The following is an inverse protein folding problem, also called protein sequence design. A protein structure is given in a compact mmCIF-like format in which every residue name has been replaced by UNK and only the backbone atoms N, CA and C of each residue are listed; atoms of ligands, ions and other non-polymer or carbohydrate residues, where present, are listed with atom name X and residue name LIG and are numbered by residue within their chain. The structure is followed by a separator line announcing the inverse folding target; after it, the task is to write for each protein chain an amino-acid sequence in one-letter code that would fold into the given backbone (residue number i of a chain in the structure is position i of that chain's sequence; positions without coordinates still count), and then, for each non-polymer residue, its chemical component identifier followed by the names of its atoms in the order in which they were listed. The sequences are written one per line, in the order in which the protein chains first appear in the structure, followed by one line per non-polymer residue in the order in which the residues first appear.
data_IF_723033862597
#
_entry.id   IF_723033862597
#
_cell.length_a   1.000
_cell.length_b   1.000
_cell.length_c   1.000
_cell.angle_alpha   90.00
_cell.angle_beta   90.00
_cell.angle_gamma   90.00
#
_symmetry.space_group_name_H-M   'P 1'
#
loop_
_entity.id
_entity.type
_entity.pdbx_description
1 polymer ?
#
# COMPACT_ATOMS: atom_id res chain seq x y z
N UNK A 1 7.77 -17.19 31.77
CA UNK A 1 6.40 -16.71 31.22
C UNK A 1 6.79 -16.70 29.44
N UNK A 2 5.40 -17.42 28.71
CA UNK A 2 5.89 -17.20 27.48
C UNK A 2 5.87 -15.89 26.79
N UNK A 3 6.75 -15.33 26.13
CA UNK A 3 6.43 -13.58 25.18
C UNK A 3 4.82 -13.78 24.95
N UNK A 4 4.88 -12.40 25.05
CA UNK A 4 2.76 -12.58 24.88
C UNK A 4 2.96 -13.05 23.56
N UNK A 5 1.74 -13.36 22.73
CA UNK A 5 1.24 -13.57 21.27
C UNK A 5 1.74 -12.15 20.54
N UNK A 6 2.66 -12.18 20.14
CA UNK A 6 2.73 -10.50 18.78
C UNK A 6 1.38 -10.55 17.79
N UNK A 7 1.00 -11.42 17.50
CA UNK A 7 -0.34 -11.74 16.46
C UNK A 7 -1.24 -11.26 18.01
N UNK A 8 -1.35 -11.44 19.11
CA UNK A 8 -2.58 -11.03 19.60
C UNK A 8 -2.76 -9.17 19.98
N UNK A 9 -1.30 -8.95 20.07
CA UNK A 9 -0.82 -6.86 20.19
C UNK A 9 -1.53 -6.54 19.20
N UNK A 10 -0.78 -7.02 18.04
CA UNK A 10 -1.11 -6.84 16.65
C UNK A 10 -2.45 -6.53 16.28
N UNK A 11 -3.36 -7.23 16.80
CA UNK A 11 -4.99 -7.08 16.35
C UNK A 11 -5.66 -6.46 17.32
N UNK A 12 -4.92 -6.27 18.44
CA UNK A 12 -5.64 -5.31 19.69
C UNK A 12 -5.29 -3.95 19.31
N UNK A 13 -3.96 -3.73 18.76
CA UNK A 13 -3.47 -2.29 17.99
C UNK A 13 -4.74 -2.08 17.23
N UNK A 14 -5.11 -3.21 16.07
CA UNK A 14 -5.79 -2.62 15.11
C UNK A 14 -7.16 -2.54 15.53
N UNK A 15 -7.94 -3.18 16.67
CA UNK A 15 -8.89 -2.69 17.57
C UNK A 15 -9.22 -1.27 17.98
N UNK A 16 -8.29 -0.92 18.68
CA UNK A 16 -7.70 0.32 19.55
C UNK A 16 -7.93 1.60 18.62
N UNK A 17 -7.78 1.44 16.99
CA UNK A 17 -7.47 2.30 16.00
C UNK A 17 -8.88 2.82 15.51
N UNK A 18 -8.67 4.10 15.58
CA UNK A 18 -9.85 4.56 14.39
C UNK A 18 -9.50 5.87 14.02
N UNK A 19 -10.03 5.45 12.61
CA UNK A 19 -9.55 6.57 11.90
C UNK A 19 -11.12 7.90 12.03
N UNK A 20 -10.83 9.10 12.19
CA UNK A 20 -11.60 10.20 12.81
C UNK A 20 -11.44 10.64 11.32
N UNK A 21 -10.68 10.87 10.33
CA UNK A 21 -10.68 11.61 8.96
C UNK A 21 -10.40 10.81 7.95
N UNK A 22 -11.02 10.90 6.80
CA UNK A 22 -10.58 10.09 5.37
C UNK A 22 -10.99 10.73 4.54
N UNK A 23 -9.67 11.37 3.52
CA UNK A 23 -10.11 12.35 2.86
C UNK A 23 -11.09 11.89 1.22
N UNK A 24 -11.60 13.05 1.41
CA UNK A 24 -12.84 12.21 -0.02
C UNK A 24 -12.07 12.40 -1.37
N UNK A 25 -10.63 12.99 -1.22
CA UNK A 25 -10.30 12.34 -2.92
C UNK A 25 -9.73 10.81 -2.63
N UNK A 26 -9.63 10.54 -3.96
CA UNK A 26 -9.35 8.32 -3.67
C UNK A 26 -7.64 8.46 -4.38
N UNK A 27 -7.30 7.09 -4.24
CA UNK A 27 -6.02 7.08 -4.91
C UNK A 27 -5.82 6.94 -6.32
N UNK A 28 -5.06 7.58 -6.97
CA UNK A 28 -4.89 7.81 -8.47
C UNK A 28 -5.08 6.21 -8.89
N UNK A 29 -5.42 5.98 -10.23
CA UNK A 29 -5.58 4.78 -11.07
C UNK A 29 -4.61 4.58 -11.92
N UNK A 30 -3.89 6.11 -12.48
CA UNK A 30 -2.48 6.02 -13.62
C UNK A 30 -1.44 6.76 -13.06
N UNK A 31 -1.64 7.31 -11.81
CA UNK A 31 -0.57 8.10 -10.90
C UNK A 31 -0.02 7.42 -9.71
N UNK A 32 0.50 8.25 -8.94
CA UNK A 32 1.53 8.17 -7.74
C UNK A 32 0.47 8.94 -7.05
N UNK A 33 0.18 8.64 -5.70
CA UNK A 33 -0.70 8.91 -4.46
C UNK A 33 0.26 9.81 -3.47
N UNK A 34 0.50 10.48 -3.04
CA UNK A 34 1.01 10.95 -1.55
C UNK A 34 -0.26 11.38 -0.79
N UNK A 35 -0.09 10.59 0.47
CA UNK A 35 -0.93 10.58 1.10
C UNK A 35 -0.49 11.05 2.99
N UNK A 36 -0.99 11.99 3.24
CA UNK A 36 -0.50 12.82 4.70
C UNK A 36 -1.04 11.79 5.73
N UNK A 37 -0.52 11.18 6.32
CA UNK A 37 -1.22 10.88 7.65
C UNK A 37 -0.86 11.83 9.22
N UNK A 38 -1.82 11.88 9.75
CA UNK A 38 -1.87 12.41 11.14
C UNK A 38 -2.36 11.18 12.32
N UNK A 39 -0.87 10.82 13.03
CA UNK A 39 -1.77 9.69 13.99
C UNK A 39 -1.54 10.42 15.19
N UNK A 40 -2.44 10.64 16.13
CA UNK A 40 -2.67 11.02 17.34
C UNK A 40 -2.75 9.59 18.09
N UNK A 41 -2.00 9.76 19.88
CA UNK A 41 -1.63 8.83 20.34
C UNK A 41 -1.40 9.14 22.03
N UNK A 42 -2.82 9.10 22.92
CA UNK A 42 -3.11 9.58 24.06
C UNK A 42 -1.72 8.88 24.95
N UNK A 43 -0.96 9.71 25.43
CA UNK A 43 -0.38 9.15 26.84
C UNK A 43 -0.69 9.53 28.15
N UNK A 44 -2.01 9.97 28.45
CA UNK A 44 -2.27 9.73 29.23
C UNK A 44 -1.85 11.57 30.12
N UNK A 45 -2.46 12.01 31.45
CA UNK A 45 -2.16 13.32 32.19
C UNK A 45 -2.09 14.17 30.87
N UNK A 46 -3.03 14.26 29.79
CA UNK A 46 -3.32 15.24 29.27
C UNK A 46 -2.29 15.60 28.51
N UNK A 47 -1.37 14.66 28.00
CA UNK A 47 -0.73 14.67 27.16
C UNK A 47 -1.09 13.99 25.88
N UNK A 48 -0.32 13.97 24.52
CA UNK A 48 -0.70 12.92 23.28
C UNK A 48 0.30 13.61 22.42
N UNK A 49 1.17 12.50 21.68
CA UNK A 49 1.70 12.49 20.74
C UNK A 49 1.31 12.28 19.13
N UNK A 50 1.59 13.50 18.83
CA UNK A 50 1.28 13.15 16.98
C UNK A 50 2.30 13.40 16.07
N UNK A 51 1.96 12.20 14.98
CA UNK A 51 2.88 11.72 14.33
C UNK A 51 1.98 11.96 12.93
N UNK A 52 3.19 12.77 12.40
CA UNK A 52 3.27 13.27 10.52
C UNK A 52 4.05 13.18 9.86
N UNK A 53 3.34 11.98 8.47
CA UNK A 53 4.31 12.01 7.57
C UNK A 53 3.63 11.86 6.30
N UNK A 54 4.28 10.99 5.51
CA UNK A 54 3.71 10.86 3.99
C UNK A 54 4.06 9.55 3.38
N UNK A 55 3.09 8.69 3.31
CA UNK A 55 2.90 7.55 2.29
C UNK A 55 2.75 7.71 1.00
N UNK A 56 3.28 7.28 0.30
CA UNK A 56 3.93 7.30 -1.21
C UNK A 56 3.06 6.24 -1.68
N UNK A 57 1.52 6.41 -2.06
CA UNK A 57 1.11 5.02 -2.72
C UNK A 57 1.26 4.63 -4.69
N UNK A 58 2.09 4.35 -4.77
CA UNK A 58 2.34 3.80 -6.17
C UNK A 58 1.35 3.67 -7.28
N UNK A 59 1.35 3.87 -8.54
CA UNK A 59 -0.14 3.08 -9.70
C UNK A 59 -0.13 1.91 -9.09
N UNK A 60 -1.43 1.26 -9.12
CA UNK A 60 -2.25 0.31 -8.84
C UNK A 60 -1.17 -0.89 -9.74
N UNK A 61 -1.39 -2.06 -9.22
CA UNK A 61 -0.33 -3.04 -10.34
C UNK A 61 -1.11 -4.34 -10.14
N UNK A 62 -1.37 -4.97 -11.13
CA UNK A 62 -1.98 -6.31 -10.95
C UNK A 62 -0.50 -7.12 -10.74
N UNK A 63 -0.98 -7.92 -9.29
CA UNK A 63 0.36 -8.25 -8.80
C UNK A 63 0.24 -9.86 -8.52
N UNK A 64 1.25 -10.92 -8.74
CA UNK A 64 1.26 -11.82 -8.27
C UNK A 64 1.14 -12.03 -6.69
N UNK A 65 0.69 -12.95 -5.98
CA UNK A 65 0.65 -13.45 -4.68
C UNK A 65 2.27 -13.77 -3.79
N UNK A 66 3.11 -13.93 -4.72
CA UNK A 66 4.63 -13.85 -4.12
C UNK A 66 5.11 -12.23 -4.70
N UNK A 67 4.86 -11.42 -5.51
CA UNK A 67 5.20 -10.11 -5.41
C UNK A 67 4.72 -8.92 -4.36
N UNK A 68 3.45 -9.27 -3.84
CA UNK A 68 2.62 -8.86 -2.92
C UNK A 68 2.96 -9.10 -1.59
N UNK A 69 3.58 -9.99 -1.43
CA UNK A 69 4.21 -10.49 0.04
C UNK A 69 5.78 -9.80 -0.15
N UNK A 70 6.35 -9.09 -1.09
CA UNK A 70 7.65 -8.91 -1.06
C UNK A 70 8.01 -7.44 -1.25
N UNK A 71 7.11 -6.93 -2.15
CA UNK A 71 7.78 -5.48 -2.08
C UNK A 71 6.60 -4.72 -1.96
N UNK A 72 5.45 -4.53 -1.18
CA UNK A 72 4.09 -4.08 -0.96
C UNK A 72 4.28 -3.04 -0.15
N UNK A 73 5.21 -3.18 1.10
CA UNK A 73 5.16 -1.87 2.18
C UNK A 73 6.84 -1.70 1.71
N UNK A 74 7.60 -0.81 1.62
CA UNK A 74 8.67 0.27 1.67
C UNK A 74 9.00 0.67 2.97
N UNK A 75 9.99 0.60 3.09
CA UNK A 75 9.76 1.46 4.60
C UNK A 75 9.17 1.23 5.99
N UNK A 76 8.36 -0.23 6.07
CA UNK A 76 7.61 -0.54 6.98
C UNK A 76 7.98 -1.49 7.47
N UNK A 77 8.04 -1.40 8.96
CA UNK A 77 8.53 -2.62 9.48
C UNK A 77 7.55 -3.87 10.05
N UNK A 78 8.14 -5.07 10.47
CA UNK A 78 7.21 -5.96 10.57
C UNK A 78 6.06 -6.23 11.13
N UNK A 79 6.16 -5.37 11.73
CA UNK A 79 4.25 -5.08 12.52
C UNK A 79 2.90 -5.27 11.49
N UNK A 80 3.48 -4.03 10.51
CA UNK A 80 2.49 -3.46 9.35
C UNK A 80 2.69 -4.46 8.50
N UNK A 81 3.80 -5.29 8.13
CA UNK A 81 3.92 -7.14 7.33
C UNK A 81 2.90 -7.72 7.98
N UNK A 82 3.55 -8.17 9.25
CA UNK A 82 2.56 -9.25 9.69
C UNK A 82 0.95 -8.89 9.73
N UNK A 83 0.28 -7.36 10.10
CA UNK A 83 -1.18 -7.26 9.80
C UNK A 83 -1.51 -7.54 8.64
N UNK A 84 -0.74 -7.00 7.58
CA UNK A 84 -1.51 -7.25 6.32
C UNK A 84 -1.48 -8.49 5.61
N UNK A 85 -0.35 -9.34 6.05
CA UNK A 85 -0.52 -11.33 5.88
C UNK A 85 -2.22 -11.94 6.43
N UNK A 86 -2.35 -11.26 7.69
CA UNK A 86 -3.27 -11.54 8.36
C UNK A 86 -4.65 -10.96 7.66
N UNK A 87 -4.51 -9.69 6.97
CA UNK A 87 -5.69 -9.53 6.52
C UNK A 87 -5.82 -10.21 5.40
N UNK A 88 -5.16 -10.23 4.40
CA UNK A 88 -5.06 -11.17 3.06
C UNK A 88 -5.74 -12.06 3.46
N UNK A 89 -4.93 -12.68 4.03
CA UNK A 89 -4.97 -14.57 4.30
C UNK A 89 -6.53 -14.86 5.12
N UNK A 90 -7.37 -14.06 5.36
CA UNK A 90 -7.90 -14.45 5.72
C UNK A 90 -9.17 -14.08 4.18
N UNK A 91 -8.79 -13.47 3.25
CA UNK A 91 -9.59 -13.35 2.03
C UNK A 91 -9.52 -14.76 1.16
N UNK A 92 -10.11 -15.54 0.89
CA UNK A 92 -10.28 -16.52 -0.16
C UNK A 92 -10.14 -16.22 -1.17
N UNK A 93 -9.53 -14.49 -2.18
CA UNK A 93 -9.48 -14.23 -2.98
C UNK A 93 -7.98 -14.15 -3.52
N UNK A 94 -7.14 -15.65 -3.13
CA UNK A 94 -6.15 -16.04 -4.04
C UNK A 94 -6.07 -16.41 -5.43
N UNK A 95 -7.44 -16.35 -5.73
CA UNK A 95 -7.90 -16.46 -7.47
C UNK A 95 -8.39 -15.09 -7.71
N UNK A 96 -8.62 -14.24 -7.49
CA UNK A 96 -8.59 -12.79 -8.10
C UNK A 96 -7.66 -12.61 -8.43
N UNK A 97 -6.66 -11.99 -9.38
CA UNK A 97 -5.73 -10.86 -9.55
C UNK A 97 -5.94 -10.07 -8.82
N UNK A 98 -5.08 -10.21 -8.07
CA UNK A 98 -4.83 -9.31 -6.83
C UNK A 98 -4.69 -7.45 -7.11
N UNK A 99 -5.34 -6.59 -7.50
CA UNK A 99 -4.73 -5.48 -7.46
C UNK A 99 -4.41 -4.92 -6.23
N UNK A 100 -3.18 -4.59 -6.62
CA UNK A 100 -2.09 -3.89 -5.36
C UNK A 100 -1.69 -2.54 -5.93
N UNK A 101 -1.42 -2.12 -4.36
CA UNK A 101 -1.02 -0.84 -4.43
C UNK A 101 0.76 -0.75 -3.44
N UNK A 102 1.55 -0.71 -3.98
CA UNK A 102 2.78 -0.69 -3.58
C UNK A 102 3.01 0.88 -2.65
N UNK A 103 3.24 0.97 -0.80
CA UNK A 103 3.25 2.05 -0.76
C UNK A 103 4.59 1.79 -0.06
N UNK A 104 5.35 3.61 0.39
CA UNK A 104 6.63 3.55 0.82
C UNK A 104 5.65 4.96 1.36
N UNK A 105 6.84 4.42 2.62
CA UNK A 105 6.46 5.49 3.91
C UNK A 105 7.33 6.51 3.73
N UNK A 106 7.91 7.82 3.34
CA UNK A 106 8.80 8.47 3.13
C UNK A 106 9.14 9.30 4.34
N UNK A 107 8.16 10.48 4.60
CA UNK A 107 8.48 11.03 5.74
C UNK A 107 7.80 11.06 6.93
N UNK A 108 8.32 11.19 8.10
CA UNK A 108 8.32 11.19 9.65
C UNK A 108 8.57 12.22 10.38
N UNK A 109 7.42 13.28 11.12
CA UNK A 109 7.82 14.11 12.31
C UNK A 109 7.03 13.16 14.04
N UNK A 110 7.26 13.94 14.60
CA UNK A 110 6.95 13.45 16.07
C UNK A 110 7.06 14.67 16.85
N UNK A 111 5.87 15.18 17.37
CA UNK A 111 5.78 16.12 18.74
C UNK A 111 4.84 15.67 19.50
N UNK A 112 5.30 16.21 21.04
CA UNK A 112 4.33 15.90 22.23
C UNK A 112 3.85 17.20 22.36
N UNK A 113 2.26 17.06 22.32
CA UNK A 113 1.72 18.39 23.15
C UNK A 113 0.89 18.49 24.12
N UNK A 114 0.59 19.11 24.82
CA UNK A 114 -0.71 19.13 25.97
C UNK A 114 -2.36 19.18 25.29
N UNK A 115 -3.35 18.44 25.91
CA UNK A 115 -4.48 18.72 25.23
C UNK A 115 -4.96 17.33 25.36
N UNK A 116 -6.21 17.33 25.26
CA UNK A 116 -7.53 16.07 24.73
C UNK A 116 -7.17 15.25 23.29
N UNK A 117 -6.81 14.10 23.17
CA UNK A 117 -6.77 13.72 22.06
C UNK A 117 -8.14 13.92 20.83
N UNK A 118 -9.47 13.90 21.44
CA UNK A 118 -10.47 13.85 20.86
C UNK A 118 -10.57 15.14 20.57
N UNK A 119 -9.91 16.18 21.76
CA UNK A 119 -10.54 18.00 20.73
C UNK A 119 -9.28 18.19 19.64
N UNK A 120 -8.32 17.64 19.73
CA UNK A 120 -7.35 17.99 18.71
C UNK A 120 -7.61 17.61 17.57
N UNK A 121 -8.06 16.01 17.38
CA UNK A 121 -8.09 15.56 16.00
C UNK A 121 -9.33 16.15 15.83
N UNK A 122 -10.21 16.95 16.65
CA UNK A 122 -11.49 17.30 15.79
C UNK A 122 -11.15 18.32 15.04
N UNK A 123 -10.46 19.56 15.68
CA UNK A 123 -9.90 20.45 15.13
C UNK A 123 -8.66 20.39 13.90
N UNK A 124 -8.05 19.03 13.85
CA UNK A 124 -7.17 18.27 12.81
C UNK A 124 -8.17 18.43 11.65
N UNK A 125 -9.08 17.74 12.17
CA UNK A 125 -9.89 17.33 11.07
C UNK A 125 -10.90 18.55 10.58
N UNK A 126 -11.05 19.63 11.19
CA UNK A 126 -11.65 21.20 10.28
C UNK A 126 -10.83 21.63 9.54
N UNK A 127 -9.33 21.59 9.60
CA UNK A 127 -8.21 21.96 8.76
C UNK A 127 -8.08 21.46 7.45
N UNK A 128 -8.15 20.08 7.59
CA UNK A 128 -7.93 18.71 6.69
C UNK A 128 -9.32 19.24 5.54
N UNK A 129 -10.68 19.30 6.32
CA UNK A 129 -11.75 19.73 5.48
C UNK A 129 -12.11 20.81 4.71
N UNK A 130 -11.36 21.88 4.85
CA UNK A 130 -11.00 23.09 4.19
C UNK A 130 -9.34 22.98 3.13
N UNK A 131 -8.75 21.89 3.44
CA UNK A 131 -7.35 21.49 2.15
C UNK A 131 -7.99 20.46 1.26
N UNK A 132 -8.80 20.41 0.21
CA UNK A 132 -9.41 20.13 -0.94
C UNK A 132 -8.45 19.13 -1.77
N UNK A 133 -6.76 19.79 -1.76
CA UNK A 133 -6.09 19.97 -2.95
C UNK A 133 -5.27 18.54 -2.20
N UNK A 134 -5.23 17.98 -0.58
CA UNK A 134 -4.34 17.07 0.15
C UNK A 134 -5.43 16.00 0.14
N UNK A 135 -4.76 14.69 0.13
CA UNK A 135 -5.08 13.28 0.36
C UNK A 135 -4.43 13.37 1.69
N UNK A 136 -5.23 13.31 2.91
CA UNK A 136 -4.71 13.23 4.16
C UNK A 136 -5.34 12.79 4.90
N UNK A 137 -5.30 11.80 5.96
CA UNK A 137 -5.93 10.93 7.00
C UNK A 137 -5.79 11.56 7.87
N UNK A 138 -6.13 11.40 9.62
CA UNK A 138 -6.55 11.57 10.64
C UNK A 138 -7.02 10.21 11.74
N UNK A 139 -5.83 9.88 12.20
CA UNK A 139 -6.24 8.88 12.89
C UNK A 139 -6.07 8.66 14.50
N UNK A 140 -6.79 8.30 14.99
CA UNK A 140 -5.95 7.98 16.62
C UNK A 140 -6.14 6.46 16.86
N UNK A 141 -4.73 6.30 18.04
CA UNK A 141 -4.22 4.36 17.54
C UNK A 141 -3.22 4.75 18.73
N UNK A 142 -3.14 3.34 19.12
CA UNK A 142 -2.04 3.21 20.47
C UNK A 142 -0.54 3.57 19.83
N UNK A 143 0.25 4.49 20.87
CA UNK A 143 1.33 5.01 20.74
C UNK A 143 2.53 3.93 20.33
N UNK A 144 2.50 2.81 20.53
CA UNK A 144 3.14 1.47 20.56
C UNK A 144 3.45 0.56 19.49
N UNK A 145 2.33 1.31 18.13
CA UNK A 145 1.81 0.53 17.27
C UNK A 145 1.64 1.69 16.17
N UNK A 146 2.45 2.33 15.84
CA UNK A 146 1.81 3.47 15.09
C UNK A 146 1.59 2.74 13.68
N UNK A 147 2.12 1.69 13.09
CA UNK A 147 2.42 1.09 11.86
C UNK A 147 1.29 0.03 11.56
N UNK A 148 0.75 -0.06 12.78
CA UNK A 148 -0.65 -0.82 12.89
C UNK A 148 -1.44 0.01 12.18
N UNK A 149 -1.56 1.27 13.13
CA UNK A 149 -2.93 1.79 12.82
C UNK A 149 -2.81 2.59 11.66
N UNK A 150 -1.28 3.15 10.98
CA UNK A 150 -1.67 3.66 9.65
C UNK A 150 -2.09 2.57 8.73
N UNK A 151 -1.52 1.17 9.35
CA UNK A 151 -2.25 0.18 8.11
C UNK A 151 -3.52 -0.06 7.91
N UNK A 152 -4.75 -0.03 9.17
CA UNK A 152 -5.99 0.31 9.54
C UNK A 152 -6.02 1.78 8.51
N UNK A 153 -5.52 2.43 8.55
CA UNK A 153 -5.91 3.57 7.30
C UNK A 153 -5.92 3.34 6.05
N UNK A 154 -4.61 2.95 5.84
CA UNK A 154 -4.00 2.78 4.19
C UNK A 154 -5.18 1.53 3.91
N UNK A 155 -5.49 0.41 4.52
CA UNK A 155 -6.50 -0.42 3.97
C UNK A 155 -8.15 -0.11 3.48
N UNK A 156 -8.02 0.89 4.73
CA UNK A 156 -9.74 1.76 4.61
C UNK A 156 -9.58 2.54 2.91
N UNK A 157 -8.88 3.52 2.79
CA UNK A 157 -8.30 3.96 1.61
C UNK A 157 -8.29 3.36 0.66
N UNK A 158 -7.68 2.07 0.70
CA UNK A 158 -7.64 0.86 -0.92
C UNK A 158 -9.07 0.27 -0.94
N UNK A 159 -9.62 -0.20 0.09
CA UNK A 159 -11.03 -0.89 -0.45
C UNK A 159 -12.04 0.23 -0.50
N UNK A 160 -11.82 1.89 -0.61
CA UNK A 160 -12.77 2.74 -0.72
C UNK A 160 -12.46 3.18 -2.50
N UNK A 161 -10.96 2.86 -2.32
CA UNK A 161 -10.44 3.73 -3.73
C UNK A 161 -10.45 2.45 -4.90
N UNK A 162 -10.44 1.33 -4.55
CA UNK A 162 -10.90 -0.15 -5.32
C UNK A 162 -11.52 -0.31 -6.56
N UNK A 163 -13.07 0.32 -6.67
CA UNK A 163 -14.27 0.11 -7.30
C UNK A 163 -13.83 1.44 -8.35
N UNK A 164 -13.75 2.52 -8.37
CA UNK A 164 -13.31 3.46 -8.68
C UNK A 164 -12.06 2.97 -9.71
N UNK A 165 -11.30 2.78 -9.11
CA UNK A 165 -9.99 2.31 -10.26
C UNK A 165 -10.09 1.14 -10.81
N UNK A 166 -11.26 0.16 -10.44
CA UNK A 166 -11.35 -1.04 -11.36
C UNK A 166 -12.14 -0.43 -12.75
N UNK A 167 -13.24 0.50 -12.17
CA UNK A 167 -14.03 1.01 -13.28
C UNK A 167 -13.06 1.45 -13.92
N UNK A 168 -12.16 2.46 -14.12
CA UNK A 168 -11.67 3.13 -14.92
C UNK A 168 -10.49 2.26 -15.76
N UNK A 169 -10.01 1.29 -15.33
CA UNK A 169 -8.98 0.52 -15.92
C UNK A 169 -9.48 -0.44 -16.65
N UNK A 170 -11.63 -1.08 -16.29
CA UNK A 170 -12.23 -1.70 -17.29
C UNK A 170 -12.36 -0.44 -18.39
N UNK A 171 -12.73 0.70 -18.36
CA UNK A 171 -12.75 1.21 -19.22
C UNK A 171 -11.95 1.75 -20.18
N UNK A 172 -10.61 1.46 -20.04
CA UNK A 172 -9.50 1.47 -21.01
C UNK A 172 -9.05 0.09 -21.44
N UNK A 173 -9.94 -0.56 -20.92
CA UNK A 173 -9.45 -2.27 -21.62
C UNK A 173 -8.59 -3.05 -21.26
N UNK A 174 -7.94 -2.22 -19.80
CA UNK A 174 -6.46 -2.92 -19.16
C UNK A 174 -7.09 -4.71 -18.48
N UNK A 175 -8.30 -4.35 -18.00
CA UNK A 175 -8.86 -5.94 -17.33
C UNK A 175 -9.16 -6.83 -18.52
N UNK A 176 -9.00 -6.47 -19.85
CA UNK A 176 -9.60 -7.42 -20.94
C UNK A 176 -8.66 -8.05 -20.78
N UNK A 177 -8.55 -9.73 -21.63
CA UNK A 177 -7.87 -10.92 -21.75
C UNK A 177 -7.09 -10.83 -22.15
N UNK A 178 -5.88 -10.40 -22.49
CA UNK A 178 -4.86 -9.89 -23.81
C UNK A 178 -3.84 -11.89 -24.49
N UNK A 179 -2.48 -11.24 -24.61
CA UNK A 179 -1.56 -12.49 -24.45
C UNK A 179 -1.62 -13.36 -23.41
N UNK A 180 -1.57 -14.89 -23.61
CA UNK A 180 -1.62 -16.23 -22.24
C UNK A 180 -2.81 -15.70 -21.80
N UNK A 181 -3.66 -15.22 -21.98
CA UNK A 181 -5.29 -15.12 -21.07
C UNK A 181 -4.41 -13.97 -19.72
N UNK A 182 -3.87 -12.90 -19.92
CA UNK A 182 -3.53 -12.49 -18.60
C UNK A 182 -3.97 -10.95 -18.98
N UNK A 183 -4.68 -10.16 -18.10
CA UNK A 183 -4.96 -9.15 -18.34
C UNK A 183 -4.31 -7.72 -19.04
N UNK A 184 -4.86 -7.08 -19.57
CA UNK A 184 -3.95 -5.86 -20.67
C UNK A 184 -2.92 -5.31 -20.06
N UNK A 185 -3.32 -4.99 -18.88
CA UNK A 185 -2.24 -4.46 -17.94
C UNK A 185 -1.10 -5.16 -17.51
N UNK A 186 -1.62 -6.56 -17.10
CA UNK A 186 -0.23 -7.33 -16.90
C UNK A 186 0.49 -7.00 -17.85
N UNK A 187 0.49 -7.06 -18.74
CA UNK A 187 0.94 -7.47 -20.75
C UNK A 187 1.47 -5.62 -20.84
N UNK A 188 0.75 -4.77 -20.49
CA UNK A 188 1.91 -3.42 -20.34
C UNK A 188 2.64 -3.12 -19.31
N UNK A 189 2.50 -3.79 -18.24
CA UNK A 189 3.62 -3.70 -17.35
C UNK A 189 4.82 -4.68 -17.45
N UNK A 190 4.85 -5.75 -17.66
CA UNK A 190 5.51 -6.65 -18.54
C UNK A 190 6.12 -5.83 -19.59
N UNK A 191 5.84 -5.21 -20.70
CA UNK A 191 6.45 -4.41 -21.54
C UNK A 191 7.33 -2.69 -21.03
N UNK A 192 6.56 -2.72 -19.73
CA UNK A 192 7.67 -1.61 -18.87
C UNK A 192 8.50 -1.61 -18.55
N UNK A 193 8.81 -2.76 -17.52
CA UNK A 193 9.48 -3.60 -16.99
C UNK A 193 10.62 -3.65 -18.52
N UNK A 194 10.38 -4.58 -19.39
CA UNK A 194 11.63 -4.58 -20.14
C UNK A 194 12.10 -3.50 -20.95
N UNK A 195 11.09 -1.87 -20.55
CA UNK A 195 11.75 -1.08 -21.39
C UNK A 195 12.80 -0.45 -20.01
N UNK A 196 12.27 -0.40 -18.55
CA UNK A 196 13.41 -0.17 -17.50
C UNK A 196 14.43 -0.51 -16.85
N UNK A 197 14.15 -2.36 -17.37
CA UNK A 197 15.60 -3.31 -17.18
C UNK A 197 16.65 -2.40 -17.49
N UNK A 198 17.68 -2.00 -16.27
CA UNK A 198 19.22 -1.35 -16.56
C UNK A 198 20.11 -2.44 -15.98
N UNK A 199 19.88 -3.35 -15.20
CA UNK A 199 20.31 -3.66 -14.35
C UNK A 199 19.96 -5.26 -14.54
N UNK A 200 21.30 -6.44 -14.12
CA UNK A 200 21.26 -7.89 -14.45
C UNK A 200 20.43 -8.65 -13.37
N UNK A 201 20.14 -7.71 -11.98
CA UNK A 201 18.91 -7.54 -11.24
C UNK A 201 17.36 -7.35 -11.43
N UNK A 202 17.58 -6.51 -12.19
CA UNK A 202 15.56 -6.03 -12.78
C UNK A 202 15.46 -7.09 -14.00
N UNK A 203 16.47 -7.80 -14.68
CA UNK A 203 16.26 -8.56 -15.53
C UNK A 203 15.83 -9.87 -15.25
N UNK A 204 16.60 -10.41 -14.01
CA UNK A 204 16.24 -11.62 -13.15
C UNK A 204 14.74 -11.40 -12.83
N UNK A 205 14.70 -10.47 -11.76
CA UNK A 205 13.55 -10.12 -11.45
C UNK A 205 12.19 -10.89 -12.16
N UNK A 206 12.50 -9.52 -13.69
CA UNK A 206 11.72 -9.91 -14.74
C UNK A 206 11.41 -11.41 -15.09
N UNK A 207 12.64 -12.49 -15.23
CA UNK A 207 12.56 -13.35 -15.49
C UNK A 207 11.55 -14.17 -14.49
N UNK A 208 11.73 -14.21 -13.35
CA UNK A 208 11.24 -14.64 -12.33
C UNK A 208 9.50 -14.38 -12.62
N UNK A 209 9.09 -12.87 -12.94
CA UNK A 209 7.96 -13.01 -12.76
C UNK A 209 7.32 -13.51 -14.55
N UNK A 210 8.04 -13.60 -15.49
CA UNK A 210 7.75 -14.10 -16.64
C UNK A 210 7.10 -15.70 -16.36
N UNK A 211 7.92 -16.37 -15.67
CA UNK A 211 7.95 -17.83 -14.82
C UNK A 211 6.72 -17.90 -14.07
N UNK A 212 6.41 -17.09 -13.23
CA UNK A 212 5.46 -17.04 -12.01
C UNK A 212 3.96 -16.55 -12.74
N UNK A 213 4.13 -16.10 -14.48
CA UNK A 213 2.70 -15.71 -14.70
C UNK A 213 2.57 -16.93 -15.82
N UNK A 214 3.53 -17.79 -16.22
CA UNK A 214 3.07 -19.17 -16.72
C UNK A 214 3.80 -18.33 -18.84
N UNK A 215 4.02 -17.12 -19.10
CA UNK A 215 4.03 -16.74 -20.35
C UNK A 215 5.74 -16.53 -20.44
N UNK A 216 6.69 -16.90 -19.87
CA UNK A 216 8.08 -16.63 -20.40
C UNK A 216 8.53 -17.42 -22.10
N UNK A 217 7.77 -18.34 -22.26
CA UNK A 217 8.19 -18.85 -23.37
C UNK A 217 8.02 -17.62 -24.45
N UNK A 218 6.67 -16.87 -24.14
CA UNK A 218 6.07 -16.07 -24.97
C UNK A 218 7.16 -14.89 -25.45
N UNK A 219 7.38 -14.61 -24.19
CA UNK A 219 9.17 -13.41 -24.02
C UNK A 219 10.74 -13.80 -24.14
N UNK A 220 10.54 -14.86 -24.39
CA UNK A 220 11.99 -15.79 -24.25
C UNK A 220 13.14 -14.91 -25.64
N UNK A 221 12.57 -14.94 -26.38
CA UNK A 221 13.74 -14.24 -27.42
C UNK A 221 14.03 -13.13 -26.95
N UNK A 222 12.58 -12.05 -26.51
CA UNK A 222 13.21 -10.60 -26.23
C UNK A 222 14.05 -10.59 -24.88
N UNK A 223 13.68 -11.63 -24.08
CA UNK A 223 14.56 -11.62 -22.60
C UNK A 223 15.73 -11.89 -22.55
N UNK A 224 16.19 -12.92 -23.70
CA UNK A 224 17.73 -13.24 -23.91
C UNK A 224 18.44 -11.94 -24.93
N UNK A 225 17.71 -11.03 -25.63
CA UNK A 225 18.37 -9.97 -25.90
C UNK A 225 18.45 -8.99 -24.96
N UNK A 226 17.05 -8.67 -23.71
CA UNK A 226 17.94 -7.77 -22.77
C UNK A 226 19.05 -8.50 -22.22
N UNK A 227 19.21 -9.77 -21.94
CA UNK A 227 19.79 -10.45 -21.05
C UNK A 227 21.50 -10.41 -21.49
N UNK A 228 21.43 -9.52 -23.00
CA UNK A 228 22.58 -10.38 -23.74
C UNK A 228 23.06 -8.32 -23.79
N UNK A 229 22.33 -7.43 -24.12
CA UNK A 229 22.10 -5.83 -23.99
C UNK A 229 23.31 -5.39 -22.15
N UNK A 230 22.94 -6.52 -21.25
CA UNK A 230 23.26 -6.33 -19.85
C UNK A 230 24.43 -6.44 -19.35
N UNK A 231 25.00 -7.49 -20.21
CA UNK A 231 26.33 -7.88 -20.00
C UNK A 231 27.47 -7.49 -20.59
#
# INVERSE_FOLDING_TARGET
MPAPDSTNEIWYAARLTRIVYTPPRLLETFGETNVVYNVLSDLGNGQLRIRRGVVKAARPRILTPHFYQTQMLENFGDNARSYLDKVLSKKDSLRIIQYGLCFEKQEHSEQTVGGDVEEVARQMTADAEDDFASVQGIIIGPDSHLEVSLMVFINALVQRSVPHNAHELANRGLLDLGLGGLPNAVIQEINDDFANADSLAKADDLGRKLRDYGIFETFEDRFYELYRRLR
#
